data_IF_882551310936
#
_entry.id   IF_882551310936
#
_cell.length_a   1.000
_cell.length_b   1.000
_cell.length_c   1.000
_cell.angle_alpha   90.00
_cell.angle_beta   90.00
_cell.angle_gamma   90.00
#
_symmetry.space_group_name_H-M   'P 1'
#
loop_
_entity.id
_entity.type
_entity.pdbx_description
1 polymer ?
#
# COMPACT_ATOMS: atom_id res chain seq x y z
N UNK A 1 -24.92 -6.39 -4.80
CA UNK A 1 -23.45 -6.61 -4.72
C UNK A 1 -22.95 -7.82 -5.67
N UNK A 2 -23.89 -8.23 -6.31
CA UNK A 2 -23.46 -9.59 -7.77
C UNK A 2 -22.97 -8.78 -8.75
N UNK A 3 -23.10 -7.21 -9.27
CA UNK A 3 -23.23 -6.63 -10.09
C UNK A 3 -21.47 -6.19 -10.04
N UNK A 4 -21.36 -5.71 -8.93
CA UNK A 4 -20.11 -4.85 -8.49
C UNK A 4 -18.68 -5.84 -8.52
N UNK A 5 -19.53 -7.22 -8.17
CA UNK A 5 -17.92 -8.47 -8.15
C UNK A 5 -17.69 -8.44 -9.91
N UNK A 6 -18.78 -8.36 -10.32
CA UNK A 6 -18.63 -9.07 -11.79
C UNK A 6 -18.27 -7.31 -12.58
N UNK A 7 -18.28 -6.58 -12.39
CA UNK A 7 -17.65 -5.13 -12.74
C UNK A 7 -16.18 -5.28 -12.38
N UNK A 8 -15.42 -5.86 -11.08
CA UNK A 8 -14.53 -5.66 -10.36
C UNK A 8 -13.45 -6.66 -11.57
N UNK A 9 -13.69 -8.07 -11.77
CA UNK A 9 -13.59 -8.86 -12.49
C UNK A 9 -12.91 -8.46 -14.03
N UNK A 10 -14.28 -7.61 -14.56
CA UNK A 10 -14.18 -7.16 -16.14
C UNK A 10 -13.04 -6.04 -15.82
N UNK A 11 -12.72 -5.26 -14.64
CA UNK A 11 -11.86 -4.64 -14.50
C UNK A 11 -10.59 -4.97 -14.50
N UNK A 12 -10.41 -6.06 -13.54
CA UNK A 12 -9.16 -7.03 -13.62
C UNK A 12 -8.60 -7.85 -15.04
N UNK A 13 -9.97 -8.14 -15.25
CA UNK A 13 -9.17 -8.88 -17.17
C UNK A 13 -8.76 -7.90 -18.00
N UNK A 14 -9.14 -6.68 -17.61
CA UNK A 14 -9.06 -5.84 -18.73
C UNK A 14 -7.64 -5.17 -18.49
N UNK A 15 -7.05 -5.29 -17.02
CA UNK A 15 -5.91 -4.57 -16.54
C UNK A 15 -5.02 -5.46 -17.00
N UNK A 16 -5.35 -7.23 -16.99
CA UNK A 16 -3.97 -8.06 -17.34
C UNK A 16 -3.82 -8.31 -19.06
N UNK A 17 -4.61 -8.02 -19.66
CA UNK A 17 -4.88 -7.60 -21.02
C UNK A 17 -4.10 -6.24 -21.16
N UNK A 18 -4.11 -4.91 -20.86
CA UNK A 18 -3.42 -4.01 -21.05
C UNK A 18 -1.66 -3.86 -21.42
N UNK A 19 -1.52 -3.25 -22.46
CA UNK A 19 0.38 -3.03 -22.66
C UNK A 19 0.70 -1.92 -21.77
N UNK A 20 -0.03 -1.10 -21.79
CA UNK A 20 -0.32 0.34 -21.07
C UNK A 20 -0.46 0.12 -19.41
N UNK A 21 0.74 0.36 -18.74
CA UNK A 21 0.66 0.56 -17.35
C UNK A 21 0.09 0.83 -16.46
N UNK A 22 -0.03 2.47 -17.23
CA UNK A 22 -1.02 3.32 -16.49
C UNK A 22 -2.10 2.74 -16.43
N UNK A 23 -2.71 2.85 -17.45
CA UNK A 23 -4.17 2.37 -17.50
C UNK A 23 -4.33 0.38 -16.95
N UNK A 24 -3.31 -0.37 -17.16
CA UNK A 24 -3.48 -1.16 -16.10
C UNK A 24 -3.58 -1.01 -14.98
N UNK A 25 -3.06 -0.02 -13.75
CA UNK A 25 -3.12 0.90 -12.76
C UNK A 25 -4.38 1.50 -12.55
N UNK A 26 -4.66 1.83 -13.28
CA UNK A 26 -6.35 2.65 -13.12
C UNK A 26 -7.37 2.00 -13.06
N UNK A 27 -7.20 0.84 -14.12
CA UNK A 27 -8.33 -0.53 -14.19
C UNK A 27 -7.91 -1.68 -12.60
N UNK A 28 -6.88 -1.60 -12.35
CA UNK A 28 -7.06 -2.53 -11.16
C UNK A 28 -7.66 -1.68 -9.89
N UNK A 29 -6.91 -0.34 -9.84
CA UNK A 29 -7.40 0.77 -8.78
C UNK A 29 -9.02 0.55 -8.68
N UNK A 30 -9.77 0.73 -9.76
CA UNK A 30 -11.17 0.54 -9.91
C UNK A 30 -11.56 -0.85 -9.29
N UNK A 31 -10.99 -2.18 -9.24
CA UNK A 31 -11.35 -3.11 -9.36
C UNK A 31 -11.36 -3.25 -8.00
N UNK A 32 -9.79 -2.76 -7.59
CA UNK A 32 -9.66 -2.79 -5.95
C UNK A 32 -10.70 -1.68 -5.10
N UNK A 33 -11.27 -1.13 -5.32
CA UNK A 33 -12.03 0.12 -5.35
C UNK A 33 -13.48 -0.66 -4.85
N UNK A 34 -13.92 -1.66 -5.75
CA UNK A 34 -15.35 -1.56 -5.97
C UNK A 34 -15.14 -3.07 -4.95
N UNK A 35 -14.17 -4.23 -4.74
CA UNK A 35 -13.70 -5.06 -4.09
C UNK A 35 -14.08 -4.56 -2.28
N UNK A 36 -13.32 -3.81 -2.03
CA UNK A 36 -13.14 -2.85 -1.41
C UNK A 36 -14.94 -2.40 -0.55
N UNK A 37 -15.66 -2.14 -1.53
CA UNK A 37 -16.81 -2.00 -1.04
C UNK A 37 -17.68 -3.46 -0.87
N UNK A 38 -17.50 -3.84 -1.68
CA UNK A 38 -17.78 -5.59 -1.87
C UNK A 38 -17.91 -6.51 0.17
N UNK A 39 -16.72 -6.54 0.13
CA UNK A 39 -15.94 -7.06 1.44
C UNK A 39 -16.41 -6.39 2.85
N UNK A 40 -17.32 -5.06 2.86
CA UNK A 40 -18.15 -4.37 3.62
C UNK A 40 -18.95 -4.40 3.56
N UNK A 41 -19.56 -4.79 2.97
CA UNK A 41 -21.13 -4.74 2.83
C UNK A 41 -21.58 -6.25 3.10
N UNK A 42 -20.33 -7.25 2.58
CA UNK A 42 -20.79 -8.68 2.52
C UNK A 42 -21.65 -9.32 3.91
N UNK A 43 -22.62 -9.50 3.85
CA UNK A 43 -22.75 -10.28 5.57
C UNK A 43 -22.31 -11.61 5.68
N UNK A 44 -22.19 -12.46 4.60
CA UNK A 44 -22.06 -14.15 4.56
C UNK A 44 -20.33 -14.06 4.60
N UNK A 45 -19.75 -14.23 5.77
CA UNK A 45 -18.29 -14.89 6.19
C UNK A 45 -17.72 -15.43 5.09
N UNK A 46 -18.28 -16.27 4.50
CA UNK A 46 -17.44 -17.18 3.33
C UNK A 46 -17.38 -16.62 1.97
N UNK A 47 -18.45 -15.23 2.01
CA UNK A 47 -18.32 -14.64 0.72
C UNK A 47 -17.13 -13.43 0.65
N UNK A 48 -17.49 -12.83 2.19
CA UNK A 48 -16.33 -11.97 2.61
C UNK A 48 -14.74 -12.30 2.30
N UNK A 49 -14.54 -14.02 2.60
CA UNK A 49 -13.47 -14.46 2.23
C UNK A 49 -12.94 -14.42 1.09
N UNK A 50 -14.03 -15.04 -0.01
CA UNK A 50 -13.50 -15.18 -1.21
C UNK A 50 -13.32 -13.54 -2.12
N UNK A 51 -14.33 -12.81 -2.01
CA UNK A 51 -14.10 -11.29 -2.18
C UNK A 51 -12.56 -10.51 -1.92
N UNK A 52 -12.19 -10.82 -0.08
CA UNK A 52 -10.87 -10.39 0.16
C UNK A 52 -9.68 -11.16 -0.79
N UNK A 53 -10.03 -12.34 -1.26
CA UNK A 53 -9.04 -13.23 -2.16
C UNK A 53 -8.79 -12.41 -3.27
N UNK A 54 -10.15 -12.38 -3.79
CA UNK A 54 -9.91 -11.40 -4.97
C UNK A 54 -9.56 -10.00 -4.79
N UNK A 55 -9.58 -9.52 -3.62
CA UNK A 55 -9.16 -8.06 -3.64
C UNK A 55 -7.48 -7.84 -3.67
N UNK A 56 -6.99 -9.15 -2.77
CA UNK A 56 -5.74 -9.11 -2.80
C UNK A 56 -5.27 -9.40 -4.35
N UNK A 57 -5.74 -10.08 -4.60
CA UNK A 57 -4.99 -10.93 -6.21
C UNK A 57 -4.67 -9.27 -6.82
N UNK A 58 -5.58 -8.51 -7.13
CA UNK A 58 -6.05 -7.29 -7.85
C UNK A 58 -5.01 -6.49 -7.35
N UNK A 59 -4.94 -6.51 -5.63
CA UNK A 59 -3.45 -5.55 -5.22
C UNK A 59 -1.83 -6.27 -5.70
N UNK A 60 -1.84 -7.38 -5.60
CA UNK A 60 -1.16 -8.13 -6.00
C UNK A 60 -0.25 -7.65 -7.52
N UNK A 61 -1.06 -7.91 -8.55
CA UNK A 61 -1.03 -7.66 -9.62
C UNK A 61 -0.71 -6.09 -10.35
N UNK A 62 -1.39 -4.86 -9.39
CA UNK A 62 -0.88 -4.05 -9.35
C UNK A 62 0.32 -3.45 -9.16
N UNK A 63 0.63 -3.92 -8.02
CA UNK A 63 2.36 -4.24 -7.34
C UNK A 63 3.21 -4.87 -8.58
N UNK A 64 3.06 -5.99 -9.28
CA UNK A 64 3.72 -6.09 -10.52
C UNK A 64 4.03 -5.21 -11.45
N UNK A 65 3.16 -4.24 -11.87
CA UNK A 65 2.50 -3.32 -12.74
C UNK A 65 3.58 -2.21 -12.63
N UNK A 66 3.38 -2.39 -10.92
CA UNK A 66 4.23 -0.47 -10.66
C UNK A 66 6.05 -1.01 -10.54
N UNK A 67 6.01 -2.50 -10.41
CA UNK A 67 7.47 -2.56 -9.88
C UNK A 67 8.02 -2.73 -11.87
N UNK A 68 7.33 -3.23 -12.59
CA UNK A 68 8.00 -3.15 -14.03
C UNK A 68 7.89 -2.13 -14.58
N UNK A 69 7.11 -0.98 -14.01
CA UNK A 69 7.30 0.56 -14.46
C UNK A 69 8.18 1.25 -13.91
N UNK A 70 8.75 1.16 -12.64
CA UNK A 70 9.72 1.58 -11.90
C UNK A 70 10.98 0.86 -12.58
N UNK A 71 11.30 0.20 -13.31
CA UNK A 71 12.55 -0.97 -13.59
C UNK A 71 12.36 0.19 -14.89
N UNK A 72 11.55 -0.06 -15.49
CA UNK A 72 12.17 0.68 -16.82
C UNK A 72 12.30 1.90 -17.11
N UNK A 73 11.49 2.69 -15.95
CA UNK A 73 12.54 3.81 -15.75
C UNK A 73 13.84 4.36 -15.03
N UNK A 74 13.82 3.15 -14.61
CA UNK A 74 15.51 2.94 -13.60
C UNK A 74 16.46 3.13 -15.42
N UNK A 75 15.92 2.11 -16.12
CA UNK A 75 16.61 1.62 -17.20
C UNK A 75 16.98 2.77 -18.13
N UNK A 76 15.77 3.23 -18.21
CA UNK A 76 15.50 4.84 -19.70
C UNK A 76 16.44 6.22 -18.43
N UNK A 77 16.95 5.66 -17.17
CA UNK A 77 17.98 6.95 -16.88
C UNK A 77 19.31 6.41 -17.04
N UNK A 78 19.69 5.19 -16.79
CA UNK A 78 21.17 5.31 -17.58
C UNK A 78 22.28 5.48 -16.38
N UNK A 79 21.41 5.07 -15.13
CA UNK A 79 22.45 5.00 -13.37
C UNK A 79 22.16 6.40 -12.71
N UNK A 80 23.13 6.57 -11.81
CA UNK A 80 23.07 7.25 -10.58
C UNK A 80 21.85 7.21 -9.81
N UNK A 81 22.03 8.00 -8.36
CA UNK A 81 20.93 7.98 -7.60
C UNK A 81 19.23 7.73 -7.82
N UNK A 82 19.15 8.24 -8.41
CA UNK A 82 17.42 8.28 -8.68
C UNK A 82 17.23 6.84 -9.27
N UNK A 83 18.31 6.53 -9.97
CA UNK A 83 17.73 5.19 -11.08
C UNK A 83 18.12 3.54 -9.91
N UNK A 84 18.88 3.96 -9.21
CA UNK A 84 19.17 3.37 -7.90
C UNK A 84 17.33 3.32 -7.05
N UNK A 85 17.32 4.45 -6.34
CA UNK A 85 15.54 4.63 -6.08
C UNK A 85 14.93 3.82 -6.60
N UNK A 86 14.85 3.98 -8.14
CA UNK A 86 14.14 3.27 -8.92
C UNK A 86 13.87 1.85 -8.59
N UNK A 87 14.80 1.56 -8.56
CA UNK A 87 15.01 -0.34 -8.91
C UNK A 87 15.11 -0.75 -7.50
N UNK A 88 15.13 0.25 -6.18
CA UNK A 88 14.55 -0.12 -4.90
C UNK A 88 13.28 0.10 -5.02
N UNK A 89 12.41 0.87 -5.52
CA UNK A 89 11.16 0.88 -5.32
C UNK A 89 10.83 -0.25 -5.94
N UNK A 90 11.14 -0.87 -7.32
CA UNK A 90 10.41 -2.16 -7.52
C UNK A 90 10.38 -3.40 -7.35
N UNK A 91 12.02 -3.13 -6.35
CA UNK A 91 12.17 -4.09 -6.05
C UNK A 91 10.97 -4.57 -4.91
N UNK A 92 10.97 -3.26 -4.00
CA UNK A 92 10.01 -3.54 -3.36
C UNK A 92 8.26 -3.78 -3.00
N UNK A 93 7.91 -3.16 -4.54
CA UNK A 93 6.39 -3.40 -4.90
C UNK A 93 6.37 -5.04 -5.88
N UNK A 94 7.67 -5.29 -6.23
CA UNK A 94 8.05 -6.98 -6.87
C UNK A 94 7.64 -7.60 -5.05
N UNK A 95 8.14 -7.64 -3.88
CA UNK A 95 8.32 -8.26 -2.52
C UNK A 95 6.81 -8.01 -2.30
N UNK A 96 5.92 -6.48 -2.50
CA UNK A 96 4.39 -6.62 -1.93
C UNK A 96 3.62 -7.22 -2.82
N UNK A 97 3.78 -7.28 -4.15
CA UNK A 97 3.37 -8.37 -5.34
C UNK A 97 3.06 -9.47 -4.54
N UNK A 98 4.34 -10.02 -4.07
CA UNK A 98 4.55 -11.61 -3.78
C UNK A 98 3.78 -11.64 -2.32
N UNK A 99 3.49 -11.29 -1.12
CA UNK A 99 2.97 -10.85 0.13
C UNK A 99 1.39 -11.18 -0.31
N UNK A 100 1.26 -10.38 -1.30
CA UNK A 100 -0.43 -10.51 -1.48
C UNK A 100 -0.68 -11.17 -1.94
N UNK A 101 -0.02 -12.06 -2.99
CA UNK A 101 -0.48 -13.23 -3.62
C UNK A 101 -0.77 -14.69 -2.71
N UNK A 102 0.55 -14.08 -1.62
CA UNK A 102 0.15 -15.51 -0.76
C UNK A 102 -1.04 -15.27 0.47
N UNK A 103 -1.56 -14.10 0.55
CA UNK A 103 -2.52 -13.85 1.20
C UNK A 103 -3.69 -13.74 0.45
N UNK A 104 -3.82 -13.85 -1.03
CA UNK A 104 -4.90 -13.92 -1.72
C UNK A 104 -5.26 -15.70 -1.49
N UNK A 105 -4.49 -16.81 -1.34
CA UNK A 105 -3.90 -17.72 -1.52
C UNK A 105 -4.74 -18.70 0.00
N UNK A 106 -3.75 -17.47 0.74
CA UNK A 106 -4.23 -18.61 2.53
C UNK A 106 -5.82 -17.69 2.45
N UNK A 107 -6.46 -16.87 2.15
CA UNK A 107 -7.76 -16.48 1.92
C UNK A 107 -8.44 -17.50 1.45
N UNK A 108 -8.44 -18.10 0.07
CA UNK A 108 -8.93 -18.83 0.07
C UNK A 108 -8.85 -20.34 0.26
N UNK A 109 -8.25 -20.78 0.93
CA UNK A 109 -7.67 -22.10 1.57
C UNK A 109 -7.98 -21.92 3.15
N UNK A 110 -7.82 -21.46 3.98
CA UNK A 110 -7.92 -21.59 5.83
C UNK A 110 -9.28 -20.79 6.42
N UNK A 111 -10.64 -20.71 5.42
CA UNK A 111 -11.56 -19.52 5.52
C UNK A 111 -11.92 -19.66 6.85
N UNK A 112 -12.32 -18.30 7.38
CA UNK A 112 -12.93 -17.96 8.52
C UNK A 112 -12.51 -16.04 8.88
N UNK A 113 -13.10 -16.19 10.00
CA UNK A 113 -12.76 -14.90 11.29
C UNK A 113 -11.27 -14.27 11.28
N UNK A 114 -10.62 -14.80 11.82
CA UNK A 114 -9.33 -14.87 11.79
C UNK A 114 -8.39 -14.91 10.24
N UNK A 115 -8.09 -15.71 9.75
CA UNK A 115 -7.93 -15.34 8.42
C UNK A 115 -8.47 -14.45 7.73
N UNK A 116 -9.84 -13.34 8.07
CA UNK A 116 -10.10 -12.65 7.06
C UNK A 116 -9.68 -11.67 7.76
N UNK A 117 -9.24 -11.01 9.28
CA UNK A 117 -8.46 -10.55 10.02
C UNK A 117 -7.16 -10.25 9.69
N UNK A 118 -6.36 -11.46 9.81
CA UNK A 118 -4.59 -11.55 9.47
C UNK A 118 -5.04 -10.99 8.12
N UNK A 119 -5.79 -11.49 6.84
CA UNK A 119 -5.95 -10.46 5.42
C UNK A 119 -6.17 -9.03 5.79
N UNK A 120 -6.94 -8.98 6.15
CA UNK A 120 -7.45 -7.52 6.22
C UNK A 120 -6.10 -6.40 7.03
N UNK A 121 -5.26 -6.96 7.84
CA UNK A 121 -3.99 -6.49 8.48
C UNK A 121 -3.13 -6.03 7.41
N UNK A 122 -2.79 -7.33 6.89
CA UNK A 122 -2.13 -7.53 5.81
C UNK A 122 -2.61 -6.35 4.40
N UNK A 123 -3.65 -5.89 4.15
CA UNK A 123 -4.47 -5.01 3.36
C UNK A 123 -4.18 -3.75 3.28
N UNK A 124 -3.82 -2.92 5.11
CA UNK A 124 -3.65 -1.95 5.59
C UNK A 124 -2.42 -1.85 5.45
N UNK A 125 -1.71 -3.40 5.43
CA UNK A 125 0.25 -2.70 5.70
C UNK A 125 0.62 -2.14 4.44
N UNK A 126 -0.05 -3.29 3.80
CA UNK A 126 0.75 -3.32 2.16
C UNK A 126 0.22 -2.00 1.48
N UNK A 127 -1.09 -1.85 1.66
CA UNK A 127 -1.60 -0.33 1.57
C UNK A 127 -0.61 0.94 1.26
N UNK A 128 -0.76 0.95 2.66
CA UNK A 128 0.75 1.86 2.96
C UNK A 128 1.89 2.24 2.42
N UNK A 129 2.51 0.82 2.20
CA UNK A 129 3.94 0.94 1.39
C UNK A 129 3.85 1.69 0.04
N UNK A 130 3.04 1.61 -0.55
CA UNK A 130 2.85 2.40 -1.70
C UNK A 130 3.09 3.74 -1.81
N UNK A 131 1.99 4.48 -1.14
CA UNK A 131 2.19 5.92 -0.57
C UNK A 131 3.44 5.93 0.28
N UNK A 132 3.95 5.42 1.03
CA UNK A 132 5.10 5.69 1.91
C UNK A 132 6.52 5.47 0.60
N UNK A 133 6.62 4.29 -0.65
CA UNK A 133 7.22 4.76 -1.41
C UNK A 133 7.13 5.92 -2.39
N UNK A 134 6.12 6.17 -2.99
CA UNK A 134 5.64 7.56 -3.71
C UNK A 134 6.40 8.76 -2.50
N UNK A 135 6.50 8.77 -1.52
CA UNK A 135 6.67 9.86 -0.74
C UNK A 135 8.12 10.03 -0.48
N UNK A 136 8.98 8.84 -0.49
CA UNK A 136 10.53 8.29 -0.60
C UNK A 136 10.83 9.19 -1.63
N UNK A 137 10.35 8.97 -2.74
CA UNK A 137 10.47 8.96 -4.39
C UNK A 137 10.42 10.81 -4.74
N UNK A 138 9.49 11.22 -3.93
CA UNK A 138 9.01 12.55 -4.40
C UNK A 138 10.00 13.46 -3.29
N UNK A 139 10.53 12.98 -2.15
CA UNK A 139 11.47 13.24 -0.61
C UNK A 139 13.03 12.99 -1.75
N UNK A 140 13.38 11.73 -2.06
CA UNK A 140 14.30 12.57 -2.99
C UNK A 140 14.40 12.86 -4.28
N UNK A 141 13.34 13.47 -4.69
CA UNK A 141 13.65 14.04 -6.33
C UNK A 141 13.36 16.11 -5.49
N UNK A 142 13.24 15.90 -4.36
CA UNK A 142 12.75 17.50 -3.67
C UNK A 142 11.37 18.16 -3.41
N UNK A 143 10.16 17.32 -4.32
CA UNK A 143 8.88 17.60 -4.36
C UNK A 143 8.53 17.14 -3.07
N UNK A 144 8.77 17.96 -1.99
CA UNK A 144 8.05 17.96 -0.78
C UNK A 144 6.44 18.27 -0.47
N UNK A 145 6.25 18.62 -1.72
CA UNK A 145 4.75 17.95 -1.37
C UNK A 145 3.58 17.40 -1.37
N UNK A 146 4.20 16.72 -2.78
CA UNK A 146 3.93 15.39 -2.97
C UNK A 146 4.38 14.39 -2.07
N UNK A 147 5.99 14.60 -2.39
CA UNK A 147 6.08 13.43 -0.56
C UNK A 147 5.52 13.21 0.53
N UNK A 148 4.97 14.81 1.47
CA UNK A 148 4.23 15.15 2.41
C UNK A 148 2.96 14.47 2.29
N UNK A 149 2.03 14.78 0.94
CA UNK A 149 0.83 13.98 0.47
C UNK A 149 0.79 12.35 0.78
N UNK A 150 1.80 11.91 0.27
CA UNK A 150 1.77 10.80 0.15
C UNK A 150 2.37 9.82 1.81
N UNK A 151 3.17 10.55 2.24
CA UNK A 151 3.50 10.44 3.80
C UNK A 151 2.45 10.14 4.56
N UNK A 152 1.58 11.22 4.29
CA UNK A 152 0.05 11.27 5.24
C UNK A 152 -0.64 10.23 4.75
N UNK A 153 -0.68 9.91 3.61
CA UNK A 153 -1.90 8.38 3.29
C UNK A 153 -1.31 7.00 3.81
N UNK A 154 0.31 6.75 3.52
CA UNK A 154 0.82 5.71 4.45
C UNK A 154 0.81 5.85 5.68
N UNK A 155 1.09 6.83 6.48
CA UNK A 155 0.64 7.22 8.20
C UNK A 155 -0.64 6.47 8.09
N UNK A 156 -2.07 6.98 7.66
CA UNK A 156 -3.24 6.81 7.94
C UNK A 156 -3.57 5.22 7.66
N UNK A 157 -2.74 4.69 6.95
CA UNK A 157 -3.04 3.30 6.30
C UNK A 157 -2.26 2.41 7.39
N UNK A 158 -0.80 2.77 7.42
CA UNK A 158 -0.07 1.90 8.80
C UNK A 158 -1.13 2.25 10.35
N UNK A 159 -1.43 3.12 10.90
CA UNK A 159 -2.55 3.11 11.75
C UNK A 159 -3.37 2.15 11.88
N UNK A 160 -4.26 1.95 10.65
CA UNK A 160 -5.63 1.01 10.53
C UNK A 160 -4.97 -0.22 10.54
N UNK A 161 -3.46 -0.68 9.62
CA UNK A 161 -3.21 -1.86 9.50
C UNK A 161 -2.88 -2.41 11.04
N UNK A 162 -2.60 -1.76 12.00
CA UNK A 162 -1.98 -1.65 13.73
C UNK A 162 -3.48 -2.28 14.14
N UNK A 163 -4.67 -1.51 14.33
CA UNK A 163 -5.55 -1.67 14.42
C UNK A 163 -6.55 -3.39 13.86
N UNK A 164 -6.14 -3.30 13.10
CA UNK A 164 -6.89 -5.03 12.54
C UNK A 164 -5.81 -5.99 13.07
N UNK A 165 -4.29 -5.80 12.67
CA UNK A 165 -3.16 -6.72 13.41
C UNK A 165 -4.02 -7.24 15.36
N UNK A 166 -4.39 -5.51 16.26
CA UNK A 166 -4.62 -6.49 17.49
C UNK A 166 -6.15 -6.48 17.30
N UNK A 167 -7.14 -6.41 16.27
CA UNK A 167 -7.95 -7.29 16.46
C UNK A 167 -7.84 -8.77 16.35
N UNK A 168 -6.85 -9.16 15.33
CA UNK A 168 -6.40 -10.34 14.99
C UNK A 168 -5.79 -11.05 16.43
N UNK A 169 -4.77 -10.20 16.91
CA UNK A 169 -4.25 -11.25 18.30
C UNK A 169 -5.61 -11.34 19.52
N UNK A 170 -6.58 -10.70 19.67
CA UNK A 170 -7.43 -10.72 20.17
C UNK A 170 -8.67 -11.74 20.11
N UNK A 171 -8.28 -12.58 19.09
CA UNK A 171 -9.11 -13.62 18.46
C UNK A 171 -8.65 -15.13 19.05
N UNK A 172 -9.51 -15.82 19.67
CA UNK A 172 -9.31 -17.33 20.53
C UNK A 172 -8.31 -18.31 19.13
N UNK A 173 -7.12 -18.27 19.65
CA UNK A 173 -5.80 -19.00 19.01
C UNK A 173 -6.37 -20.67 18.41
N UNK A 174 -6.48 -20.91 17.25
CA UNK A 174 -6.71 -22.21 16.73
C UNK A 174 -4.80 -22.64 17.18
N UNK A 175 -5.10 -23.91 16.46
CA UNK A 175 -3.30 -24.89 16.63
C UNK A 175 -2.68 -24.32 15.34
N UNK A 176 -3.32 -23.65 14.00
CA UNK A 176 -2.97 -23.14 13.22
C UNK A 176 -2.28 -21.55 13.12
N UNK A 177 -2.76 -20.98 14.22
CA UNK A 177 -2.80 -19.73 14.69
C UNK A 177 -2.04 -19.20 15.70
N UNK A 178 -0.61 -20.00 16.01
CA UNK A 178 0.56 -20.08 16.49
C UNK A 178 1.67 -19.24 15.88
N UNK A 179 1.73 -20.38 15.06
CA UNK A 179 3.14 -19.49 14.28
C UNK A 179 2.63 -18.64 13.61
N UNK A 180 1.23 -18.45 13.14
CA UNK A 180 0.82 -16.80 12.41
C UNK A 180 0.73 -15.83 13.23
N UNK A 181 0.73 -15.89 14.61
CA UNK A 181 0.94 -14.82 15.71
C UNK A 181 2.28 -14.44 15.77
N UNK A 182 3.55 -15.08 15.52
CA UNK A 182 4.72 -14.90 15.31
C UNK A 182 4.99 -13.59 14.46
N UNK A 183 4.15 -13.92 12.99
CA UNK A 183 4.10 -12.68 12.15
C UNK A 183 3.87 -11.62 12.27
N UNK A 184 2.31 -11.86 13.09
CA UNK A 184 1.95 -10.90 13.28
C UNK A 184 2.69 -9.75 14.07
N UNK A 185 3.09 -10.45 14.85
CA UNK A 185 4.07 -9.31 16.03
C UNK A 185 5.33 -8.48 15.11
N UNK A 186 6.34 -9.27 14.14
CA UNK A 186 6.78 -8.99 13.41
C UNK A 186 6.24 -7.78 12.65
N UNK A 187 4.88 -7.98 11.65
CA UNK A 187 4.54 -7.00 11.05
C UNK A 187 3.97 -5.70 11.50
N UNK A 188 3.39 -5.89 12.90
CA UNK A 188 3.25 -4.52 13.91
C UNK A 188 4.08 -3.71 14.23
N UNK A 189 5.45 -4.50 14.40
CA UNK A 189 6.70 -4.01 14.67
C UNK A 189 7.05 -2.79 12.91
N UNK A 190 7.05 -3.81 12.16
CA UNK A 190 7.47 -2.82 10.57
C UNK A 190 6.13 -2.29 10.86
N UNK A 191 4.99 -2.31 11.13
CA UNK A 191 4.17 -0.86 10.82
C UNK A 191 4.52 0.56 11.91
N UNK A 192 5.24 -0.16 13.45
CA UNK A 192 5.42 0.75 14.31
C UNK A 192 6.22 1.84 13.87
N UNK A 193 6.96 0.88 13.45
CA UNK A 193 8.65 1.37 12.38
C UNK A 193 8.55 2.86 11.29
N UNK A 194 7.74 2.07 10.44
CA UNK A 194 7.45 2.82 9.58
C UNK A 194 6.40 3.89 10.11
N UNK A 195 5.55 3.88 10.89
CA UNK A 195 5.05 5.15 11.75
C UNK A 195 5.93 6.35 12.18
N UNK A 196 6.61 6.15 13.10
CA UNK A 196 7.69 6.72 13.59
C UNK A 196 8.58 7.23 12.55
N UNK A 197 8.89 6.66 11.22
CA UNK A 197 10.10 7.28 9.95
C UNK A 197 9.22 8.21 9.53
N UNK A 198 7.79 7.87 9.01
CA UNK A 198 6.82 8.71 8.52
C UNK A 198 6.72 9.85 9.10
N UNK A 199 6.58 9.91 10.66
CA UNK A 199 6.01 10.95 11.22
C UNK A 199 7.49 11.84 11.67
N UNK A 200 8.65 11.20 11.52
CA UNK A 200 10.02 12.11 11.24
C UNK A 200 10.36 12.77 10.50
N UNK A 201 9.88 12.10 9.10
CA UNK A 201 9.94 12.79 7.61
C UNK A 201 9.07 13.90 7.48
N UNK A 202 7.75 13.78 8.17
CA UNK A 202 6.69 14.82 7.95
C UNK A 202 7.28 16.08 8.92
N UNK A 203 7.71 15.66 9.76
CA UNK A 203 8.34 16.93 10.72
C UNK A 203 9.43 17.52 10.64
N UNK A 204 10.51 17.09 9.83
CA UNK A 204 11.82 17.42 8.99
C UNK A 204 11.22 18.67 7.81
N UNK A 205 10.71 17.87 6.86
CA UNK A 205 9.66 18.73 5.49
C UNK A 205 9.04 19.42 6.06
N UNK A 206 7.87 19.81 7.29
CA UNK A 206 7.60 21.13 8.32
C UNK A 206 8.50 22.01 8.07
N UNK A 207 9.95 21.36 9.21
CA UNK A 207 10.86 22.68 9.50
C UNK A 207 11.01 23.30 8.01
N UNK A 208 11.70 22.72 6.90
CA UNK A 208 12.42 23.21 5.91
C UNK A 208 11.24 24.20 5.76
N UNK A 209 10.28 23.94 5.47
CA UNK A 209 8.84 24.71 4.81
C UNK A 209 8.87 25.83 5.11
N UNK A 210 9.03 26.23 6.84
CA UNK A 210 8.51 26.74 7.80
C UNK A 210 9.96 27.90 7.41
N UNK A 211 11.19 27.72 7.26
CA UNK A 211 12.40 28.26 7.22
C UNK A 211 12.03 29.04 5.79
N UNK A 212 11.88 28.37 4.66
CA UNK A 212 11.55 29.17 3.27
C UNK A 212 11.18 30.11 3.27
N UNK A 213 9.63 30.18 3.60
CA UNK A 213 8.34 31.10 4.64
C UNK A 213 8.74 32.22 5.19
N UNK A 214 9.83 31.67 6.01
CA UNK A 214 10.30 32.89 6.78
C UNK A 214 11.53 33.53 5.92
N UNK A 215 12.38 33.28 5.44
CA UNK A 215 13.47 33.88 4.25
C UNK A 215 12.47 34.38 3.39
N UNK A 216 11.36 34.23 2.57
CA UNK A 216 10.38 35.26 1.55
C UNK A 216 9.80 35.90 2.10
N UNK A 217 9.26 36.16 3.36
CA UNK A 217 8.58 37.16 4.06
C UNK A 217 9.74 38.38 4.54
N UNK A 218 10.92 37.89 5.36
CA UNK A 218 12.27 39.16 4.99
C UNK A 218 12.59 39.34 4.34
N UNK A 219 12.75 38.75 2.77
CA UNK A 219 13.07 39.58 1.56
C UNK A 219 12.58 40.60 1.42
N UNK A 220 10.63 40.13 1.53
CA UNK A 220 9.94 41.10 0.96
C UNK A 220 9.48 42.44 1.72
N UNK A 221 9.81 42.25 2.84
CA UNK A 221 9.92 43.53 3.68
C UNK A 221 11.40 44.85 4.18
N UNK A 222 12.07 44.02 3.64
CA UNK A 222 13.51 45.04 3.45
C UNK A 222 13.25 45.33 2.57
N UNK A 223 12.67 45.36 0.90
CA UNK A 223 12.51 46.00 -0.16
C UNK A 223 11.18 47.08 -0.23
N UNK A 224 10.65 47.22 0.59
CA UNK A 224 10.12 48.67 1.16
C UNK A 224 10.68 49.76 1.64
#
# INVERSE_FOLDING_TARGET
>A
MVRKIKQAKEYKDKASMTENSDRAIERYDKSISLLKQVVKQDEIEVLKVVHTGNLRDSEANRCAVFASKFFDAAISLSGGERADCLKKAAECSLAASSIRMEAAEVAREYGGLAAYYNTLSHVYLDGAFHPYYLAWAADAVGDLDDALSNYKKALSTLKTALEHFDKSLQMKPSRDMEEGRKHYLEYMGWCRLGIREVEFKMQSGGVTKKRTKRKRKQITETDR
#
